data_IF_212426367026
#
_entry.id   IF_212426367026
#
_cell.length_a   1.000
_cell.length_b   1.000
_cell.length_c   1.000
_cell.angle_alpha   90.00
_cell.angle_beta   90.00
_cell.angle_gamma   90.00
#
_symmetry.space_group_name_H-M   'P 1'
#
loop_
_entity.id
_entity.type
_entity.pdbx_description
1 polymer ?
#
# COMPACT_ATOMS: atom_id res chain seq x y z
N UNK A 1 11.13 -8.95 -3.02
CA UNK A 1 10.05 -8.01 -3.07
C UNK A 1 9.84 -7.77 -4.56
N UNK A 2 8.21 -7.42 -5.12
CA UNK A 2 8.20 -7.47 -6.48
C UNK A 2 7.48 -5.95 -6.45
N UNK A 3 8.00 -5.17 -6.90
CA UNK A 3 7.18 -3.62 -7.19
C UNK A 3 5.56 -3.51 -8.30
N UNK A 4 5.10 -3.41 -7.66
CA UNK A 4 3.73 -3.13 -8.65
C UNK A 4 3.09 -1.38 -9.14
N UNK A 5 2.45 -1.39 -9.94
CA UNK A 5 1.97 -0.33 -9.95
C UNK A 5 0.79 -0.43 -8.68
N UNK A 6 0.10 1.03 -8.48
CA UNK A 6 -1.07 1.10 -7.55
C UNK A 6 -2.10 0.34 -7.67
N UNK A 7 -2.72 0.36 -8.73
CA UNK A 7 -4.11 -0.44 -8.74
C UNK A 7 -3.51 -2.22 -8.62
N UNK A 8 -2.56 -2.48 -9.52
CA UNK A 8 -2.54 -4.33 -9.29
C UNK A 8 -1.76 -4.60 -7.85
N UNK A 9 -1.34 -3.54 -7.16
CA UNK A 9 -0.91 -3.82 -5.55
C UNK A 9 -2.22 -4.08 -4.92
N UNK A 10 -3.11 -2.54 -4.79
CA UNK A 10 -4.42 -2.85 -4.46
C UNK A 10 -5.42 -4.33 -4.92
N UNK A 11 -5.42 -4.08 -5.97
CA UNK A 11 -6.12 -5.28 -5.98
C UNK A 11 -5.59 -6.47 -5.96
N UNK A 12 -3.80 -7.00 -5.32
CA UNK A 12 -3.51 -7.97 -4.17
C UNK A 12 -4.00 -7.72 -3.26
N UNK A 13 -4.25 -6.23 -2.45
CA UNK A 13 -4.54 -6.39 -0.84
C UNK A 13 -6.26 -6.90 -0.55
N UNK A 14 -6.86 -6.30 -1.97
CA UNK A 14 -8.33 -6.68 -1.99
C UNK A 14 -8.70 -8.43 -2.24
N UNK A 15 -7.69 -8.59 -2.65
CA UNK A 15 -7.96 -10.36 -3.02
C UNK A 15 -7.29 -10.96 -1.85
N UNK A 16 -6.40 -10.18 -0.86
CA UNK A 16 -6.14 -10.96 0.03
C UNK A 16 -7.12 -10.64 1.50
N UNK A 17 -7.91 -9.24 1.28
CA UNK A 17 -8.87 -8.67 2.45
C UNK A 17 -10.18 -10.10 1.81
N UNK A 18 -10.38 -10.29 0.95
CA UNK A 18 -11.84 -11.73 0.99
C UNK A 18 -11.39 -12.68 1.26
N UNK A 19 -10.08 -13.09 1.25
CA UNK A 19 -9.32 -14.48 2.49
C UNK A 19 -9.59 -14.23 3.71
N UNK A 20 -9.04 -12.98 3.97
CA UNK A 20 -8.72 -12.49 5.64
C UNK A 20 -9.53 -11.26 5.82
N UNK A 21 -10.68 -11.01 6.38
CA UNK A 21 -11.38 -10.24 6.05
C UNK A 21 -11.21 -9.27 7.61
N UNK A 22 -10.56 -9.63 8.30
CA UNK A 22 -10.22 -9.23 10.09
C UNK A 22 -9.19 -9.04 10.37
N UNK A 23 -8.32 -7.98 11.50
CA UNK A 23 -6.88 -8.47 11.94
C UNK A 23 -6.33 -7.77 10.42
N UNK A 24 -7.13 -6.49 10.07
CA UNK A 24 -5.99 -5.36 8.98
C UNK A 24 -5.81 -3.84 9.67
N UNK A 25 -4.38 -3.73 9.73
CA UNK A 25 -3.91 -2.88 10.41
C UNK A 25 -3.22 -1.69 9.23
N UNK A 26 -3.54 -0.53 9.34
CA UNK A 26 -3.50 0.37 8.50
C UNK A 26 -2.41 1.82 9.14
N UNK A 27 -1.46 2.16 8.59
CA UNK A 27 -0.71 3.77 8.88
C UNK A 27 -0.11 4.37 7.73
N UNK A 28 -0.74 5.62 7.98
CA UNK A 28 -0.42 6.88 7.08
C UNK A 28 0.46 7.74 7.10
N UNK A 29 1.32 7.81 6.17
CA UNK A 29 2.22 8.88 6.51
C UNK A 29 2.34 9.94 5.30
N UNK A 30 2.77 11.14 5.38
CA UNK A 30 2.71 12.29 4.58
C UNK A 30 3.54 13.27 4.41
N UNK A 31 4.49 13.35 3.55
CA UNK A 31 5.89 13.54 3.23
C UNK A 31 5.84 14.98 2.77
N UNK A 32 5.67 15.95 3.29
CA UNK A 32 5.92 17.92 3.01
C UNK A 32 6.69 17.87 1.65
N UNK A 33 7.87 17.45 1.94
CA UNK A 33 9.14 17.49 1.01
C UNK A 33 8.85 17.55 -0.66
N UNK A 34 8.53 15.78 -0.33
CA UNK A 34 8.25 14.94 -1.77
C UNK A 34 6.89 14.87 -2.08
N UNK A 35 6.53 16.07 -1.73
CA UNK A 35 4.48 15.97 -1.59
C UNK A 35 4.08 14.86 -2.09
N UNK A 36 4.19 13.14 -1.13
CA UNK A 36 4.41 12.38 -1.30
C UNK A 36 3.33 11.50 0.08
N UNK A 37 2.23 11.02 -0.64
CA UNK A 37 1.64 9.93 0.78
C UNK A 37 2.23 8.80 0.74
N UNK A 38 2.38 8.24 2.23
CA UNK A 38 3.25 6.84 2.12
C UNK A 38 1.70 5.53 2.97
N UNK A 39 1.77 5.35 2.53
CA UNK A 39 0.33 3.71 3.09
C UNK A 39 1.16 2.45 3.48
N UNK A 40 1.11 2.10 4.60
CA UNK A 40 1.38 0.99 5.38
C UNK A 40 0.06 0.18 5.91
N UNK A 41 -0.30 -0.74 4.91
CA UNK A 41 -1.45 -1.89 5.01
C UNK A 41 -0.83 -2.89 5.49
N UNK A 42 -1.34 -3.71 6.86
CA UNK A 42 -0.85 -4.69 7.39
C UNK A 42 -1.92 -5.98 8.08
N UNK A 43 -1.73 -7.07 7.73
CA UNK A 43 -2.20 -8.11 8.20
C UNK A 43 -1.26 -9.41 9.15
N UNK A 44 -1.18 -9.76 10.00
CA UNK A 44 -0.36 -10.80 11.12
C UNK A 44 -0.25 -11.97 9.85
N UNK A 45 -0.76 -12.84 9.46
CA UNK A 45 -0.62 -13.61 8.80
C UNK A 45 -0.88 -13.36 7.11
N UNK A 46 -0.95 -12.32 6.53
CA UNK A 46 -0.73 -12.23 5.28
C UNK A 46 0.53 -11.09 5.23
N UNK A 47 1.06 -10.67 5.89
CA UNK A 47 2.07 -9.55 5.90
C UNK A 47 1.96 -7.85 5.95
N UNK A 48 3.07 -7.76 5.37
CA UNK A 48 2.83 -5.48 4.98
C UNK A 48 3.05 -5.59 3.89
N UNK A 49 2.02 -4.32 3.33
CA UNK A 49 2.26 -3.97 1.86
C UNK A 49 2.46 -2.12 2.49
N UNK A 50 3.49 -1.97 1.43
CA UNK A 50 3.81 -0.34 1.62
C UNK A 50 3.16 0.08 0.01
N UNK A 51 2.29 1.67 -0.03
CA UNK A 51 2.22 1.82 -1.48
C UNK A 51 2.79 3.31 -1.16
N UNK A 52 3.47 4.02 -1.97
CA UNK A 52 3.72 5.08 -1.89
C UNK A 52 2.98 6.24 -3.11
N UNK A 53 2.48 6.68 -3.45
CA UNK A 53 1.64 7.71 -3.60
C UNK A 53 2.58 9.56 -4.29
N UNK A 54 2.63 9.39 -5.32
CA UNK A 54 2.83 11.17 -5.70
C UNK A 54 1.86 11.73 -6.39
N UNK A 55 1.93 12.86 -5.59
CA UNK A 55 0.57 14.08 -6.64
C UNK A 55 1.83 14.36 -8.27
N UNK A 56 1.20 14.42 -9.61
CA UNK A 56 2.13 15.07 -10.23
C UNK A 56 1.32 16.10 -10.30
N UNK A 57 0.08 16.25 -10.23
CA UNK A 57 -0.85 17.40 -10.44
C UNK A 57 -1.89 17.04 -9.35
N UNK A 58 -2.99 17.96 -9.21
CA UNK A 58 -3.99 17.86 -8.66
C UNK A 58 -5.03 16.95 -9.18
N UNK A 59 -4.80 16.41 -10.29
CA UNK A 59 -5.85 15.40 -11.07
C UNK A 59 -5.14 14.44 -10.87
N UNK A 60 -3.54 14.15 -10.98
CA UNK A 60 -3.00 13.14 -11.34
C UNK A 60 -2.19 12.41 -10.18
N UNK A 61 -2.46 11.27 -9.68
CA UNK A 61 -1.59 10.43 -8.90
C UNK A 61 -1.19 9.55 -9.58
N UNK A 62 0.05 9.34 -9.14
CA UNK A 62 0.98 8.44 -9.51
C UNK A 62 1.10 7.18 -8.15
N UNK A 63 1.05 5.72 -8.56
CA UNK A 63 1.13 5.01 -6.96
C UNK A 63 2.23 3.83 -7.82
N UNK A 64 3.47 3.19 -6.72
CA UNK A 64 4.23 2.31 -7.13
C UNK A 64 4.39 1.88 -5.28
N UNK A 65 4.11 0.40 -5.19
CA UNK A 65 4.43 -0.22 -3.83
C UNK A 65 4.40 -1.81 -4.05
N UNK A 66 4.59 -2.33 -2.97
CA UNK A 66 4.76 -3.99 -2.78
C UNK A 66 4.21 -4.35 -1.32
N UNK A 67 4.70 -6.33 -1.90
CA UNK A 67 4.72 -6.36 -0.08
C UNK A 67 6.12 -6.24 0.17
N UNK A 68 6.07 -5.85 1.47
CA UNK A 68 7.57 -5.68 2.00
C UNK A 68 8.02 -6.78 2.95
N UNK A 69 6.99 -6.97 3.63
CA UNK A 69 7.38 -8.28 4.84
C UNK A 69 6.25 -9.56 4.42
N UNK A 70 6.31 -10.83 4.63
CA UNK A 70 5.57 -11.99 4.18
C UNK A 70 4.22 -12.25 5.32
N UNK A 71 5.32 -12.05 7.15
CA UNK A 71 4.52 -12.16 7.84
C UNK A 71 4.91 -10.99 9.03
N UNK A 72 4.60 -10.38 10.02
CA UNK A 72 4.56 -9.68 10.90
C UNK A 72 4.55 -9.84 12.47
#
# INVERSE_FOLDING_TARGET
>A
MKIKKRNDLLNDIIHQGNKHPKDWMASFGKNYHDQSDDYYLHHPNVGLFYLKEYQKNPFHKIGVGGKVARKI
#
